data_IF_498156780947
#
_entry.id   IF_498156780947
#
_cell.length_a   1.000
_cell.length_b   1.000
_cell.length_c   1.000
_cell.angle_alpha   90.00
_cell.angle_beta   90.00
_cell.angle_gamma   90.00
#
_symmetry.space_group_name_H-M   'P 1'
#
loop_
_entity.id
_entity.type
_entity.pdbx_description
1 polymer ?
#
# COMPACT_ATOMS: atom_id res chain seq x y z
N UNK A 1 14.23 -3.68 20.00
CA UNK A 1 13.13 -4.90 19.70
C UNK A 1 12.90 -4.86 18.28
N UNK A 2 12.60 -5.81 17.67
CA UNK A 2 12.79 -6.29 16.87
C UNK A 2 11.67 -5.93 15.84
N UNK A 3 11.72 -5.31 14.78
CA UNK A 3 10.27 -4.81 13.85
C UNK A 3 10.62 -4.81 12.56
N UNK A 4 9.78 -5.02 11.98
CA UNK A 4 9.79 -4.76 10.27
C UNK A 4 8.91 -3.41 9.87
N UNK A 5 9.95 -2.69 9.33
CA UNK A 5 8.86 -1.21 8.50
C UNK A 5 8.08 -2.06 7.39
N UNK A 6 6.92 -1.97 7.68
CA UNK A 6 5.76 -3.04 6.11
C UNK A 6 5.50 -1.96 5.57
N UNK A 7 5.92 -0.89 5.30
CA UNK A 7 5.33 0.29 4.08
C UNK A 7 6.27 1.37 4.00
N UNK A 8 7.01 1.56 3.17
CA UNK A 8 8.21 2.36 2.88
C UNK A 8 8.78 3.45 1.80
N UNK A 9 8.80 3.93 1.35
CA UNK A 9 9.02 4.39 -0.07
C UNK A 9 10.52 5.37 -0.26
N UNK A 10 11.20 4.06 -0.97
CA UNK A 10 12.79 4.51 -0.56
C UNK A 10 13.31 5.15 -1.44
N UNK A 11 12.87 4.96 -2.88
CA UNK A 11 12.90 6.41 -3.89
C UNK A 11 12.53 7.71 -3.55
N UNK A 12 10.85 7.76 -2.98
CA UNK A 12 10.69 8.65 -2.51
C UNK A 12 11.63 9.90 -1.39
N UNK A 13 11.60 8.68 -0.60
CA UNK A 13 12.67 9.01 0.57
C UNK A 13 14.10 9.62 0.13
N UNK A 14 14.88 8.69 -1.15
CA UNK A 14 16.46 9.59 -1.70
C UNK A 14 16.13 11.09 -2.36
N UNK A 15 14.92 10.66 -3.17
CA UNK A 15 14.32 12.00 -4.10
C UNK A 15 14.09 13.72 -2.96
N UNK A 16 13.05 13.17 -1.86
CA UNK A 16 13.21 14.37 -0.89
C UNK A 16 14.03 14.62 0.50
N UNK A 17 15.26 13.81 0.66
CA UNK A 17 15.94 13.81 1.69
C UNK A 17 17.47 14.48 1.08
N UNK A 18 17.46 13.91 -0.21
CA UNK A 18 19.37 14.18 -0.76
C UNK A 18 20.28 13.12 0.12
N UNK A 19 19.30 11.92 0.66
CA UNK A 19 20.77 11.03 1.47
C UNK A 19 20.29 9.55 1.33
N UNK A 20 20.83 8.80 0.25
CA UNK A 20 20.88 7.58 0.38
C UNK A 20 20.31 6.62 1.24
N UNK A 21 19.95 5.37 0.82
CA UNK A 21 19.03 4.56 1.52
C UNK A 21 20.12 3.97 2.12
N UNK A 22 21.70 3.62 2.28
CA UNK A 22 22.81 3.32 2.45
C UNK A 22 22.98 4.50 3.52
N UNK A 23 23.25 5.43 3.70
CA UNK A 23 23.66 6.76 4.67
C UNK A 23 22.67 6.47 5.68
N UNK A 24 21.06 6.39 5.38
CA UNK A 24 20.30 6.44 6.39
C UNK A 24 20.32 4.85 7.08
N UNK A 25 20.51 3.93 6.63
CA UNK A 25 20.88 2.92 7.68
C UNK A 25 21.66 2.80 8.34
N UNK A 26 23.22 3.40 7.63
CA UNK A 26 24.39 3.53 8.54
C UNK A 26 23.94 4.46 10.44
N UNK A 27 22.72 5.51 9.92
CA UNK A 27 22.47 6.42 11.11
C UNK A 27 21.66 5.63 11.37
N UNK A 28 20.37 4.85 11.20
CA UNK A 28 20.03 4.29 11.79
C UNK A 28 20.13 3.62 13.22
N UNK A 29 20.25 3.67 14.63
CA UNK A 29 20.83 3.32 15.35
C UNK A 29 19.79 2.24 15.70
N UNK A 30 18.46 1.50 15.30
CA UNK A 30 18.15 0.29 16.19
C UNK A 30 17.19 -0.12 14.28
N UNK A 31 17.70 -0.53 13.66
CA UNK A 31 17.19 -0.79 12.49
C UNK A 31 15.74 -1.52 12.08
N UNK A 32 15.30 -1.20 11.39
CA UNK A 32 14.04 -3.06 11.00
C UNK A 32 15.31 -3.71 11.21
N UNK A 33 13.96 -5.14 10.38
CA UNK A 33 14.70 -6.19 10.45
C UNK A 33 14.37 -6.36 9.04
N UNK A 34 13.49 -5.93 8.91
CA UNK A 34 13.06 -5.80 6.97
C UNK A 34 12.12 -4.81 6.41
N UNK A 35 12.77 -4.23 5.13
CA UNK A 35 11.61 -2.74 4.84
C UNK A 35 11.06 -3.68 3.60
N UNK A 36 9.75 -2.68 3.69
CA UNK A 36 9.19 -3.41 2.81
C UNK A 36 8.86 -2.13 1.62
N UNK A 37 9.77 -1.92 0.56
CA UNK A 37 9.31 -1.04 -0.50
C UNK A 37 8.03 -1.17 -1.21
N UNK A 38 7.42 -0.25 -1.17
CA UNK A 38 6.20 0.03 -1.83
C UNK A 38 6.24 0.62 -3.45
N UNK A 39 6.27 0.37 -3.97
CA UNK A 39 6.02 0.43 -5.55
C UNK A 39 4.61 0.84 -5.76
N UNK A 40 4.61 1.48 -6.05
CA UNK A 40 2.86 2.60 -6.78
C UNK A 40 2.60 3.08 -7.81
N UNK A 41 3.84 3.35 -8.43
CA UNK A 41 3.92 3.98 -9.63
C UNK A 41 4.86 2.74 -10.82
N UNK A 42 3.88 2.65 -12.04
CA UNK A 42 4.57 1.63 -12.82
C UNK A 42 5.63 1.84 -13.20
N UNK A 43 6.18 2.93 -13.60
CA UNK A 43 7.94 3.42 -14.02
C UNK A 43 8.65 3.26 -12.51
N UNK A 44 7.81 2.91 -11.46
CA UNK A 44 9.34 2.86 -10.23
C UNK A 44 8.94 1.44 -9.86
N UNK A 45 8.32 0.83 -10.50
CA UNK A 45 8.63 -0.85 -10.83
C UNK A 45 10.03 -1.60 -10.60
N UNK A 46 10.85 -1.30 -11.86
CA UNK A 46 12.11 -1.88 -11.92
C UNK A 46 13.39 -1.63 -10.85
N UNK A 47 12.70 -0.05 -10.56
CA UNK A 47 13.98 0.50 -9.32
C UNK A 47 13.57 -0.50 -8.07
N UNK A 48 12.18 -0.94 -7.70
CA UNK A 48 11.56 -1.37 -6.66
C UNK A 48 12.23 -2.83 -6.55
N UNK A 49 12.62 -3.43 -7.94
CA UNK A 49 13.11 -4.76 -8.09
C UNK A 49 14.29 -5.20 -7.58
N UNK A 50 15.24 -3.76 -8.70
CA UNK A 50 16.61 -4.30 -8.12
C UNK A 50 16.80 -3.33 -6.88
N UNK A 51 16.40 -2.47 -6.09
CA UNK A 51 16.65 -2.52 -4.68
C UNK A 51 16.07 -3.90 -4.03
N UNK A 52 15.22 -4.47 -3.76
CA UNK A 52 14.46 -5.99 -3.52
C UNK A 52 15.97 -6.66 -3.82
N UNK A 53 16.35 -6.80 -4.68
CA UNK A 53 17.73 -8.35 -5.13
C UNK A 53 18.86 -7.42 -4.25
N UNK A 54 19.25 -6.10 -4.25
CA UNK A 54 20.23 -5.45 -3.84
C UNK A 54 20.60 -5.68 -2.44
N UNK A 55 19.53 -5.69 -1.56
CA UNK A 55 19.69 -5.85 -0.25
C UNK A 55 19.03 -6.83 0.07
N UNK A 56 19.33 -7.70 1.19
CA UNK A 56 18.72 -9.10 1.73
C UNK A 56 17.50 -8.72 2.68
N UNK A 57 17.80 -7.63 3.22
CA UNK A 57 16.32 -7.09 4.11
C UNK A 57 15.23 -6.24 3.44
N UNK A 58 15.51 -6.08 2.33
CA UNK A 58 14.51 -5.45 1.05
C UNK A 58 13.73 -6.20 0.46
N UNK A 59 11.93 -5.86 0.80
CA UNK A 59 11.38 -6.88 0.00
C UNK A 59 10.60 -5.60 -0.82
N UNK A 60 9.58 -5.94 -1.46
CA UNK A 60 8.95 -5.40 -2.55
C UNK A 60 7.48 -5.69 -2.42
N UNK A 61 6.28 -4.41 -2.52
CA UNK A 61 5.04 -5.24 -2.71
C UNK A 61 5.28 -4.00 -4.25
N UNK A 62 4.11 -3.95 -5.45
CA UNK A 62 3.56 -3.77 -6.53
C UNK A 62 2.07 -3.74 -6.64
N UNK A 63 1.79 -2.29 -7.45
CA UNK A 63 0.18 -2.05 -7.39
C UNK A 63 0.04 -0.49 -8.52
N UNK A 64 -0.75 -0.11 -9.20
CA UNK A 64 -1.13 1.20 -9.50
C UNK A 64 -1.92 1.91 -8.33
N UNK A 65 -1.11 3.18 -7.49
CA UNK A 65 -1.96 3.74 -7.53
C UNK A 65 -3.07 4.89 -7.37
N UNK A 66 -3.91 5.00 -6.46
CA UNK A 66 -5.15 5.76 -7.54
C UNK A 66 -4.55 7.31 -7.84
N UNK A 67 -3.41 7.92 -7.82
CA UNK A 67 -3.10 9.17 -8.42
C UNK A 67 -2.31 8.54 -10.19
N UNK A 68 -1.95 7.04 -10.00
CA UNK A 68 -1.86 6.51 -11.65
C UNK A 68 -2.76 5.99 -12.44
N UNK A 69 -4.39 5.66 -11.84
CA UNK A 69 -5.08 4.82 -12.50
C UNK A 69 -5.28 5.24 -13.92
N UNK A 70 -4.57 6.18 -14.79
CA UNK A 70 -4.99 6.66 -16.37
C UNK A 70 -3.65 6.81 -16.56
N UNK A 71 -2.91 5.47 -16.16
CA UNK A 71 -1.94 4.98 -16.24
C UNK A 71 -1.98 2.93 -16.70
N UNK A 72 -3.04 2.83 -15.94
CA UNK A 72 -3.44 1.72 -15.97
C UNK A 72 -3.43 0.74 -17.15
N UNK A 73 -4.38 0.97 -17.64
CA UNK A 73 -4.88 0.13 -18.74
C UNK A 73 -3.51 -0.24 -20.12
N UNK A 74 -2.27 0.88 -19.78
CA UNK A 74 -1.20 0.56 -20.56
C UNK A 74 -0.35 0.08 -19.66
N UNK A 75 -0.33 -0.45 -18.42
CA UNK A 75 0.84 -0.93 -17.65
C UNK A 75 0.04 -1.91 -16.57
N UNK A 76 -1.11 -2.45 -16.67
CA UNK A 76 -1.27 -3.53 -15.52
C UNK A 76 -0.93 -4.90 -16.06
N UNK A 77 -0.73 -5.15 -17.21
CA UNK A 77 -0.13 -6.42 -17.79
C UNK A 77 1.13 -7.06 -16.91
N UNK A 78 2.40 -5.93 -16.39
CA UNK A 78 3.00 -5.96 -15.77
C UNK A 78 2.98 -6.38 -14.68
N UNK A 79 2.07 -5.96 -13.82
CA UNK A 79 1.54 -6.46 -12.28
C UNK A 79 1.90 -8.37 -11.81
N UNK A 80 1.33 -9.22 -12.77
CA UNK A 80 1.88 -10.53 -12.79
C UNK A 80 2.86 -10.81 -12.56
N UNK A 81 3.70 -10.47 -13.29
CA UNK A 81 5.19 -11.06 -13.32
C UNK A 81 5.79 -10.09 -12.40
N UNK A 82 5.60 -8.98 -11.80
CA UNK A 82 6.14 -8.47 -10.45
C UNK A 82 5.36 -8.97 -9.31
N UNK A 83 4.24 -9.53 -9.18
CA UNK A 83 3.91 -9.70 -8.48
C UNK A 83 4.69 -11.50 -7.61
N UNK A 84 4.68 -12.57 -9.37
CA UNK A 84 6.02 -13.85 -9.35
C UNK A 84 7.31 -13.65 -8.57
N UNK A 85 7.26 -12.45 -8.65
CA UNK A 85 8.57 -12.37 -8.59
C UNK A 85 9.15 -12.81 -6.66
N UNK A 86 10.41 -13.16 -6.51
CA UNK A 86 10.56 -13.56 -5.27
C UNK A 86 10.86 -13.14 -3.85
N UNK A 87 10.94 -11.85 -4.41
CA UNK A 87 11.11 -10.97 -3.24
C UNK A 87 10.03 -9.87 -3.18
N UNK A 88 8.59 -9.85 -3.94
CA UNK A 88 7.26 -9.63 -3.44
C UNK A 88 6.63 -10.81 -2.79
N UNK A 89 6.23 -9.28 -1.37
CA UNK A 89 5.55 -10.16 -0.49
C UNK A 89 4.43 -9.73 -0.56
N UNK A 90 3.70 -8.60 -1.58
CA UNK A 90 1.99 -7.89 -1.48
C UNK A 90 1.64 -7.71 -2.51
N UNK A 91 0.32 -7.48 -3.05
CA UNK A 91 0.21 -6.70 -4.26
C UNK A 91 -0.29 -5.19 -3.82
N UNK A 92 -0.17 -5.09 -4.78
CA UNK A 92 -0.28 -3.38 -3.61
C UNK A 92 1.09 -2.04 -4.07
N UNK A 93 0.75 -0.86 -3.60
CA UNK A 93 -0.20 0.06 -3.17
C UNK A 93 -1.33 0.04 -4.19
N UNK A 94 -2.61 -0.23 -3.77
CA UNK A 94 -3.80 0.08 -4.92
C UNK A 94 -4.67 0.80 -4.07
N UNK A 95 -5.98 1.05 -4.77
CA UNK A 95 -7.38 1.64 -3.71
C UNK A 95 -8.11 2.97 -4.25
N UNK A 96 -8.35 4.22 -3.28
CA UNK A 96 -9.23 5.06 -3.53
C UNK A 96 -8.74 5.99 -2.69
N UNK A 97 -8.59 7.45 -3.58
CA UNK A 97 -7.87 8.84 -2.61
C UNK A 97 -8.93 9.47 -3.60
N UNK A 98 -10.20 10.10 -2.79
CA UNK A 98 -10.75 11.43 -3.01
C UNK A 98 -10.39 12.41 -2.46
N UNK A 99 -9.34 12.15 -2.02
CA UNK A 99 -8.49 13.56 -1.74
C UNK A 99 -8.03 14.53 -2.80
N UNK A 100 -7.37 14.46 -3.81
CA UNK A 100 -6.70 14.55 -4.70
C UNK A 100 -7.17 14.17 -5.97
N UNK A 101 -7.93 13.09 -6.13
CA UNK A 101 -8.70 12.60 -7.56
C UNK A 101 -10.05 12.38 -7.86
N UNK A 102 -10.82 13.45 -7.11
CA UNK A 102 -12.55 13.54 -7.16
C UNK A 102 -13.05 13.48 -8.44
N UNK A 103 -12.29 13.95 -9.03
CA UNK A 103 -12.89 13.77 -10.49
C UNK A 103 -12.55 12.28 -11.32
N UNK A 104 -11.61 11.41 -11.15
CA UNK A 104 -11.58 10.35 -11.11
C UNK A 104 -12.26 9.22 -10.76
N UNK A 105 -13.24 9.08 -9.65
CA UNK A 105 -13.67 8.71 -8.70
C UNK A 105 -14.31 7.35 -9.56
N UNK A 106 -14.95 7.53 -10.69
CA UNK A 106 -15.48 5.83 -11.28
C UNK A 106 -14.27 5.06 -12.18
N UNK A 107 -13.41 5.76 -12.28
CA UNK A 107 -12.31 4.99 -13.04
C UNK A 107 -11.28 4.63 -11.67
N UNK A 108 -10.82 5.33 -10.95
CA UNK A 108 -10.34 4.74 -8.97
C UNK A 108 -10.85 3.67 -9.01
N UNK A 109 -12.27 3.64 -9.04
CA UNK A 109 -13.36 2.19 -8.43
C UNK A 109 -12.80 1.23 -9.47
N UNK A 110 -13.05 1.41 -11.12
CA UNK A 110 -12.96 0.44 -11.89
C UNK A 110 -11.94 -0.31 -11.89
N UNK A 111 -10.38 0.58 -11.57
CA UNK A 111 -9.18 -0.24 -11.57
C UNK A 111 -8.57 -0.51 -10.12
N UNK A 112 -9.11 -0.25 -8.82
CA UNK A 112 -9.61 -0.84 -7.74
C UNK A 112 -10.12 -2.06 -7.34
N UNK A 113 -11.45 -2.37 -8.51
CA UNK A 113 -11.95 -3.62 -8.30
C UNK A 113 -10.83 -4.53 -9.32
N UNK A 114 -10.36 -4.32 -10.46
CA UNK A 114 -9.85 -4.95 -11.44
C UNK A 114 -8.35 -5.54 -10.80
N UNK A 115 -7.50 -4.66 -10.11
CA UNK A 115 -6.63 -5.13 -9.29
C UNK A 115 -6.55 -5.84 -8.10
N UNK A 116 -8.03 -5.54 -7.58
CA UNK A 116 -8.36 -6.35 -6.09
C UNK A 116 -8.76 -7.95 -6.48
N UNK A 117 -9.41 -8.25 -7.61
CA UNK A 117 -9.65 -9.66 -8.31
C UNK A 117 -8.31 -10.03 -8.78
N UNK A 118 -7.57 -9.43 -9.46
CA UNK A 118 -5.96 -10.12 -9.63
C UNK A 118 -5.53 -10.47 -8.50
N UNK A 119 -5.31 -9.32 -7.78
CA UNK A 119 -4.47 -9.79 -6.37
C UNK A 119 -4.83 -10.91 -5.43
N UNK A 120 -6.37 -11.28 -5.69
CA UNK A 120 -6.94 -12.06 -4.92
C UNK A 120 -6.63 -13.68 -5.27
N UNK A 121 -6.03 -13.81 -6.88
CA UNK A 121 -5.67 -15.04 -7.31
C UNK A 121 -4.19 -15.01 -6.89
N UNK A 122 -3.60 -14.12 -6.08
CA UNK A 122 -1.89 -14.68 -5.67
C UNK A 122 -1.83 -15.02 -4.54
N UNK A 123 -2.51 -15.41 -3.67
CA UNK A 123 -2.54 -15.44 -2.06
C UNK A 123 -1.35 -14.48 -1.34
N UNK A 124 -1.29 -13.62 -1.65
CA UNK A 124 0.13 -12.84 -1.40
C UNK A 124 -0.88 -11.42 -0.53
N UNK A 125 -0.29 -10.65 0.44
CA UNK A 125 -1.12 -10.16 1.41
C UNK A 125 -1.46 -9.28 0.12
N UNK A 126 -2.46 -8.17 0.62
CA UNK A 126 -2.82 -6.73 0.03
C UNK A 126 -3.14 -5.81 0.43
N UNK A 127 -2.04 -4.85 -0.01
CA UNK A 127 -2.02 -3.05 0.52
C UNK A 127 -2.98 -2.28 -0.62
N UNK A 128 -3.90 -2.35 0.45
CA UNK A 128 -4.43 -0.79 -0.10
C UNK A 128 -4.34 0.50 0.53
N UNK A 129 -4.47 1.72 -0.42
CA UNK A 129 -4.61 2.63 0.12
C UNK A 129 -6.14 3.59 0.09
N UNK A 130 -6.83 4.04 1.35
CA UNK A 130 -8.10 4.56 1.40
C UNK A 130 -8.24 5.73 1.64
N UNK A 131 -8.89 6.51 1.37
CA UNK A 131 -8.39 7.69 1.66
C UNK A 131 -9.48 8.87 1.21
N UNK A 132 -10.41 9.47 2.03
CA UNK A 132 -11.93 10.08 1.94
C UNK A 132 -12.87 9.52 0.81
N UNK A 133 -12.90 8.08 1.07
CA UNK A 133 -13.46 7.31 0.05
C UNK A 133 -14.04 5.92 1.03
N UNK A 134 -14.79 6.26 1.98
CA UNK A 134 -15.01 5.00 2.93
C UNK A 134 -16.18 4.32 2.36
N UNK A 135 -17.62 4.99 1.94
CA UNK A 135 -18.71 4.46 1.31
C UNK A 135 -18.01 3.57 0.40
N UNK A 136 -17.66 4.16 -0.84
CA UNK A 136 -17.07 2.85 -1.67
C UNK A 136 -15.89 2.06 -1.76
N UNK A 137 -14.86 2.27 -0.39
CA UNK A 137 -14.61 1.09 -0.45
C UNK A 137 -14.51 -0.14 0.52
N UNK A 138 -15.70 0.63 1.37
CA UNK A 138 -16.57 -0.83 2.41
C UNK A 138 -17.61 -1.59 1.03
N UNK A 139 -18.07 -0.92 0.13
CA UNK A 139 -18.88 -1.12 -1.06
C UNK A 139 -18.09 -2.12 -2.12
N UNK A 140 -16.90 -1.85 -2.09
CA UNK A 140 -15.93 -3.03 -2.87
C UNK A 140 -15.90 -4.25 -2.20
N UNK A 141 -15.02 -3.48 -1.18
CA UNK A 141 -14.76 -4.62 -0.12
C UNK A 141 -15.69 -6.12 0.17
N UNK A 142 -17.01 -5.09 0.95
CA UNK A 142 -17.92 -6.20 1.11
C UNK A 142 -18.76 -7.36 -0.28
N UNK A 143 -18.35 -6.50 -1.07
CA UNK A 143 -18.98 -7.47 -2.45
C UNK A 143 -17.58 -8.25 -3.26
N UNK A 144 -16.31 -8.32 -2.54
CA UNK A 144 -15.44 -9.38 -3.32
C UNK A 144 -15.11 -10.12 -2.51
N UNK A 145 -14.63 -11.34 -3.15
CA UNK A 145 -14.59 -12.80 -1.98
C UNK A 145 -13.48 -12.87 -1.32
N UNK A 146 -13.24 -11.70 -0.45
CA UNK A 146 -12.15 -11.87 0.64
C UNK A 146 -11.51 -13.07 1.03
N UNK A 147 -12.48 -13.94 1.80
CA UNK A 147 -12.16 -15.20 2.06
C UNK A 147 -11.27 -14.93 3.30
N UNK A 148 -9.64 -15.66 2.58
CA UNK A 148 -8.45 -15.90 3.96
C UNK A 148 -7.34 -14.72 3.20
N UNK A 149 -7.85 -14.07 2.41
CA UNK A 149 -7.07 -12.65 1.91
C UNK A 149 -6.54 -11.53 3.16
N UNK A 150 -4.84 -11.47 2.89
CA UNK A 150 -4.57 -10.81 4.18
C UNK A 150 -4.32 -9.56 3.33
N UNK A 151 -5.27 -8.31 4.10
CA UNK A 151 -5.36 -6.67 3.38
C UNK A 151 -4.93 -6.26 4.79
N UNK A 152 -3.57 -5.25 4.37
CA UNK A 152 -3.21 -4.27 4.91
C UNK A 152 -3.84 -3.21 4.52
N UNK A 153 -4.50 -2.73 5.26
CA UNK A 153 -4.88 -0.83 5.32
C UNK A 153 -3.90 0.00 5.64
N UNK A 154 -3.20 0.61 4.38
CA UNK A 154 -1.87 1.60 5.23
C UNK A 154 -2.49 2.43 5.60
N UNK A 155 -1.66 3.54 6.19
CA UNK A 155 -1.84 5.17 6.43
C UNK A 155 -2.95 4.90 6.88
N UNK A 156 -3.95 4.98 7.83
CA UNK A 156 -4.98 4.99 7.91
C UNK A 156 -5.21 6.80 8.30
N UNK A 157 -5.94 7.03 7.67
CA UNK A 157 -6.35 8.39 7.80
C UNK A 157 -7.82 8.77 8.37
N UNK A 158 -8.78 7.69 8.34
CA UNK A 158 -10.07 8.12 8.99
C UNK A 158 -10.81 8.08 10.00
N UNK A 159 -11.83 7.55 10.80
CA UNK A 159 -12.37 7.47 11.68
C UNK A 159 -12.81 5.82 12.43
N UNK A 160 -13.01 5.63 13.83
CA UNK A 160 -13.15 4.63 14.61
C UNK A 160 -14.67 3.72 13.75
N UNK A 161 -15.52 4.66 13.39
CA UNK A 161 -16.58 4.11 12.35
C UNK A 161 -16.44 3.59 11.04
N UNK A 162 -15.20 3.72 10.81
CA UNK A 162 -14.56 2.95 9.13
C UNK A 162 -13.53 2.11 9.54
N UNK A 163 -13.21 2.08 10.44
CA UNK A 163 -12.44 0.94 11.18
C UNK A 163 -12.72 -0.12 11.59
N UNK A 164 -14.13 0.20 12.51
CA UNK A 164 -15.05 -1.38 12.38
C UNK A 164 -15.48 -1.25 11.84
N UNK A 165 -15.91 -0.80 10.52
CA UNK A 165 -16.49 -1.37 9.11
C UNK A 165 -15.59 -2.03 8.85
N UNK A 166 -14.82 -2.35 8.20
CA UNK A 166 -13.19 -2.64 7.68
C UNK A 166 -13.73 -4.41 8.53
N UNK A 167 -13.16 -4.06 10.03
CA UNK A 167 -12.69 -5.33 10.47
C UNK A 167 -13.89 -6.15 11.01
N UNK A 168 -15.10 -5.87 10.21
CA UNK A 168 -16.42 -6.95 10.30
C UNK A 168 -16.11 -7.21 9.11
N UNK A 169 -15.53 -6.66 8.04
CA UNK A 169 -15.37 -7.79 6.56
C UNK A 169 -15.06 -8.77 6.81
N UNK A 170 -13.80 -9.35 7.67
CA UNK A 170 -12.71 -10.27 7.44
C UNK A 170 -11.83 -9.71 8.81
N UNK A 171 -11.91 -11.19 9.18
CA UNK A 171 -10.79 -11.11 10.75
C UNK A 171 -9.32 -10.97 10.13
N UNK A 172 -9.23 -10.85 8.77
CA UNK A 172 -7.41 -10.99 8.34
C UNK A 172 -7.41 -9.56 7.81
N UNK A 173 -7.83 -8.49 8.00
CA UNK A 173 -7.91 -6.89 7.70
C UNK A 173 -7.23 -6.54 8.83
N UNK A 174 -5.95 -6.13 8.28
CA UNK A 174 -5.14 -5.12 9.22
C UNK A 174 -4.75 -3.67 8.75
N UNK A 175 -4.90 -2.82 10.38
CA UNK A 175 -4.74 -1.44 9.71
C UNK A 175 -4.10 -0.76 10.03
N UNK A 176 -3.15 -0.68 9.40
CA UNK A 176 -1.52 0.65 9.81
C UNK A 176 -1.72 1.79 9.74
N UNK A 177 -1.54 2.20 11.24
CA UNK A 177 -0.81 3.99 11.16
C UNK A 177 0.29 4.63 10.87
N UNK A 178 0.78 5.57 10.37
CA UNK A 178 1.93 6.05 10.47
C UNK A 178 2.27 7.09 11.30
N UNK A 179 3.25 8.14 11.45
CA UNK A 179 3.60 9.15 11.71
C UNK A 179 2.17 10.46 12.01
N UNK A 180 1.39 10.07 10.72
CA UNK A 180 0.13 10.87 11.34
C UNK A 180 -0.45 11.10 12.36
N UNK A 181 -0.24 9.41 13.41
CA UNK A 181 -1.25 9.92 14.10
C UNK A 181 -0.68 11.18 15.46
N UNK A 182 0.67 11.58 15.33
CA UNK A 182 1.36 12.44 15.85
C UNK A 182 0.81 14.18 15.66
N UNK A 183 0.10 14.22 14.54
CA UNK A 183 0.05 15.60 14.16
C UNK A 183 -1.35 16.01 15.26
N UNK A 184 -1.46 17.47 15.18
CA UNK A 184 -2.48 18.04 15.99
C UNK A 184 -3.62 17.88 15.81
N UNK A 185 -4.09 17.47 14.64
CA UNK A 185 -5.23 17.55 13.95
C UNK A 185 -5.72 16.13 13.50
N UNK A 186 -4.92 15.32 14.32
CA UNK A 186 -5.30 13.80 14.13
C UNK A 186 -5.71 13.13 15.11
N UNK A 187 -6.91 13.77 15.77
CA UNK A 187 -7.57 13.32 16.95
C UNK A 187 -8.60 12.18 16.60
N UNK A 188 -9.35 12.21 15.66
CA UNK A 188 -10.36 11.16 14.90
C UNK A 188 -9.47 9.86 14.68
N UNK A 189 -8.08 9.81 14.14
CA UNK A 189 -7.24 8.61 13.53
C UNK A 189 -6.65 8.17 14.85
N UNK A 190 -6.41 8.97 16.23
CA UNK A 190 -6.03 8.29 17.54
C UNK A 190 -7.17 7.77 18.22
N UNK A 191 -8.21 8.41 17.89
CA UNK A 191 -9.81 7.22 18.69
C UNK A 191 -10.19 5.96 17.48
N UNK A 192 -9.56 5.62 16.49
CA UNK A 192 -9.49 4.47 16.23
C UNK A 192 -9.15 3.48 16.40
#
# INVERSE_FOLDING_TARGET
>A
MNFIDTHCHLDTYEEHSAESFESLRERIETPPEAYIHVACDPEAFEDARIRSESYFDVFATYGIHPEYVHTYEQNKYLLPDYWEHPRCVGCGEFGLDYHYGKENKELQRSVFEDQLEMALNTQKAIVLHLREAEEDSLSILKNAPLQNAKIHVHCFTSNASFAEELLKISNNIYIGFTGIITFKNAENVRKA
#
